data_IF_321124474114
#
_entry.id   IF_321124474114
#
_cell.length_a   1.000
_cell.length_b   1.000
_cell.length_c   1.000
_cell.angle_alpha   90.00
_cell.angle_beta   90.00
_cell.angle_gamma   90.00
#
_symmetry.space_group_name_H-M   'P 1'
#
loop_
_entity.id
_entity.type
_entity.pdbx_description
1 polymer ?
#
# COMPACT_ATOMS: atom_id res chain seq x y z
N UNK A 1 6.11 -30.10 16.58
CA UNK A 1 6.45 -28.52 15.79
C UNK A 1 7.56 -28.86 17.49
N UNK A 2 9.40 -28.33 16.17
CA UNK A 2 10.08 -28.00 17.02
C UNK A 2 10.42 -26.81 16.89
N UNK A 3 11.18 -26.56 17.87
CA UNK A 3 11.79 -24.87 18.29
C UNK A 3 12.27 -24.23 16.70
N UNK A 4 12.89 -25.08 15.99
CA UNK A 4 13.04 -23.98 14.49
C UNK A 4 11.78 -23.27 13.41
N UNK A 5 10.22 -24.96 13.91
CA UNK A 5 9.43 -24.08 13.55
C UNK A 5 8.63 -23.08 14.15
N UNK A 6 8.96 -22.96 15.83
CA UNK A 6 8.10 -21.68 16.26
C UNK A 6 8.85 -20.42 16.22
N UNK A 7 10.57 -20.52 15.80
CA UNK A 7 11.18 -19.43 15.24
C UNK A 7 10.88 -19.34 13.83
N UNK A 8 10.70 -19.90 13.01
CA UNK A 8 10.01 -19.96 11.39
C UNK A 8 8.60 -18.70 11.26
N UNK A 9 7.98 -19.58 12.18
CA UNK A 9 6.28 -18.58 12.51
C UNK A 9 6.13 -17.16 13.13
N UNK A 10 7.24 -17.10 14.41
CA UNK A 10 7.68 -15.77 14.55
C UNK A 10 8.24 -15.05 13.92
N UNK A 11 9.44 -15.17 13.03
CA UNK A 11 10.02 -14.72 12.52
C UNK A 11 9.57 -14.13 11.25
N UNK A 12 8.16 -14.90 10.33
CA UNK A 12 7.43 -14.45 9.99
C UNK A 12 6.17 -13.12 10.05
N UNK A 13 5.68 -13.74 11.23
CA UNK A 13 5.00 -12.99 11.94
C UNK A 13 5.79 -11.45 11.95
N UNK A 14 7.00 -11.25 12.52
CA UNK A 14 7.84 -9.95 12.51
C UNK A 14 8.13 -9.53 11.15
N UNK A 15 7.96 -10.45 10.27
CA UNK A 15 8.76 -9.47 8.45
C UNK A 15 6.88 -8.74 8.15
N UNK A 16 5.82 -9.48 8.50
CA UNK A 16 4.90 -8.85 7.93
C UNK A 16 4.81 -7.59 8.73
N UNK A 17 5.04 -7.55 10.35
CA UNK A 17 4.80 -6.31 11.09
C UNK A 17 5.43 -5.21 10.07
N UNK A 18 6.86 -5.69 10.03
CA UNK A 18 8.08 -5.05 9.46
C UNK A 18 7.65 -4.51 8.38
N UNK A 19 6.88 -5.12 7.35
CA UNK A 19 6.44 -4.72 6.26
C UNK A 19 5.26 -3.71 5.97
N UNK A 20 4.32 -3.69 7.31
CA UNK A 20 3.44 -3.36 7.37
C UNK A 20 3.91 -1.59 8.09
N UNK A 21 4.91 -1.37 8.70
CA UNK A 21 5.29 -0.53 9.70
C UNK A 21 6.02 0.53 8.57
N UNK A 22 7.33 -0.62 8.59
CA UNK A 22 8.85 0.19 7.88
C UNK A 22 7.83 0.75 5.93
N UNK A 23 7.02 0.12 5.48
CA UNK A 23 6.50 0.49 4.50
C UNK A 23 5.24 1.90 4.55
N UNK A 24 4.90 1.96 5.47
CA UNK A 24 3.83 3.16 5.79
C UNK A 24 5.20 4.25 5.76
N UNK A 25 6.49 3.63 6.97
CA UNK A 25 7.10 5.43 7.07
C UNK A 25 7.50 5.30 5.37
N UNK A 26 8.17 4.87 4.66
CA UNK A 26 8.90 4.60 3.24
C UNK A 26 7.57 5.75 2.53
N UNK A 27 6.54 5.27 2.17
CA UNK A 27 5.38 5.43 1.40
C UNK A 27 5.09 7.07 2.06
N UNK A 28 5.04 7.19 3.26
CA UNK A 28 5.05 8.92 3.78
C UNK A 28 6.30 9.68 3.11
N UNK A 29 7.40 9.48 3.60
CA UNK A 29 8.65 9.63 3.30
C UNK A 29 8.34 10.23 1.72
N UNK A 30 8.61 9.12 0.75
CA UNK A 30 8.67 10.00 -0.72
C UNK A 30 7.50 10.36 -1.00
N UNK A 31 5.86 10.07 -0.44
CA UNK A 31 5.43 11.17 -1.10
C UNK A 31 5.45 12.67 -0.60
N UNK A 32 6.12 12.54 0.99
CA UNK A 32 6.48 13.92 1.55
C UNK A 32 7.80 15.00 0.02
N UNK A 33 8.41 13.76 -0.22
CA UNK A 33 9.64 14.22 -0.97
C UNK A 33 9.79 14.41 -2.58
N UNK A 34 8.51 13.73 -2.88
CA UNK A 34 7.96 13.95 -4.05
C UNK A 34 6.94 15.49 -4.50
N UNK A 35 7.09 15.88 -3.18
CA UNK A 35 6.06 17.16 -2.77
C UNK A 35 4.91 17.40 -3.20
N UNK A 36 4.17 16.28 -3.42
CA UNK A 36 2.63 15.83 -3.70
C UNK A 36 2.23 16.53 -2.93
N UNK A 37 1.80 17.62 -2.97
CA UNK A 37 0.35 18.45 -1.28
C UNK A 37 -0.29 17.53 -1.24
N UNK A 38 -0.93 17.40 -0.34
CA UNK A 38 -1.63 16.45 0.36
C UNK A 38 -3.34 17.10 0.13
N UNK A 39 -4.05 16.35 -1.15
CA UNK A 39 -5.39 17.05 -1.52
C UNK A 39 -5.26 18.34 -1.53
N UNK A 40 -5.13 18.78 -3.11
CA UNK A 40 -5.36 19.92 -3.52
C UNK A 40 -6.94 20.03 -3.55
N UNK A 41 -7.11 21.58 -1.87
CA UNK A 41 -8.57 21.60 -1.40
C UNK A 41 -9.63 22.51 -2.89
N UNK A 42 -10.75 21.73 -2.61
CA UNK A 42 -11.53 22.06 -4.53
C UNK A 42 -11.50 23.61 -4.44
N UNK A 43 -10.58 23.84 -5.54
CA UNK A 43 -10.60 25.31 -5.53
C UNK A 43 -12.22 25.90 -5.95
N UNK A 44 -12.62 27.20 -5.61
CA UNK A 44 -13.58 27.38 -5.63
C UNK A 44 -13.99 27.79 -7.21
N UNK A 45 -14.73 26.85 -7.75
CA UNK A 45 -14.86 27.16 -8.93
C UNK A 45 -15.54 28.16 -9.38
N UNK A 46 -14.90 29.25 -9.52
CA UNK A 46 -15.39 30.37 -10.10
C UNK A 46 -15.37 30.36 -11.63
N UNK A 47 -16.75 30.33 -12.03
CA UNK A 47 -17.11 29.74 -13.42
C UNK A 47 -18.76 29.72 -14.00
N UNK A 48 -19.44 30.93 -14.41
CA UNK A 48 -20.90 30.47 -14.35
C UNK A 48 -21.68 29.19 -15.13
N UNK A 49 -21.87 28.81 -14.33
CA UNK A 49 -23.30 27.97 -14.72
C UNK A 49 -24.35 27.51 -13.99
N UNK A 50 -25.18 27.79 -14.23
CA UNK A 50 -27.03 28.02 -13.63
C UNK A 50 -27.34 26.53 -13.65
N UNK A 51 -26.92 25.66 -13.37
CA UNK A 51 -27.01 24.24 -13.36
C UNK A 51 -27.81 24.00 -11.73
N UNK A 52 -28.88 23.60 -11.92
CA UNK A 52 -29.52 23.48 -10.37
C UNK A 52 -28.15 22.50 -9.21
N UNK A 53 -28.57 23.33 -8.29
CA UNK A 53 -27.60 22.30 -7.32
C UNK A 53 -28.25 21.55 -6.80
N UNK A 54 -28.56 20.25 -7.00
CA UNK A 54 -28.47 18.77 -6.48
C UNK A 54 -27.19 18.69 -5.39
N UNK A 55 -27.33 18.70 -4.09
CA UNK A 55 -26.04 18.42 -3.29
C UNK A 55 -25.19 17.05 -3.77
N UNK A 56 -24.80 17.56 -4.24
CA UNK A 56 -23.34 16.51 -5.09
C UNK A 56 -22.95 15.85 -3.69
N UNK A 57 -23.32 15.03 -3.37
CA UNK A 57 -22.98 13.92 -2.14
C UNK A 57 -21.91 13.99 -2.44
N UNK A 58 -20.87 14.96 -1.68
CA UNK A 58 -19.23 14.00 -1.78
C UNK A 58 -19.32 12.87 -0.85
N UNK A 59 -18.77 11.66 -1.56
CA UNK A 59 -18.53 10.60 -0.65
C UNK A 59 -17.82 10.97 0.48
N UNK A 60 -18.16 10.27 1.46
CA UNK A 60 -17.87 10.65 2.66
C UNK A 60 -16.52 9.76 2.63
N UNK A 61 -15.32 10.02 2.45
CA UNK A 61 -14.05 9.27 2.43
C UNK A 61 -14.11 8.65 4.03
N UNK A 62 -14.19 7.73 4.24
CA UNK A 62 -13.67 7.36 5.75
C UNK A 62 -12.66 7.98 6.08
N UNK A 63 -12.32 8.60 7.35
CA UNK A 63 -11.23 9.09 7.72
C UNK A 63 -9.80 7.91 8.01
N UNK A 64 -9.53 7.89 7.61
CA UNK A 64 -7.73 7.05 7.46
C UNK A 64 -8.36 5.51 6.51
N UNK A 65 -9.47 5.58 5.79
CA UNK A 65 -9.34 4.45 4.83
C UNK A 65 -8.29 4.20 3.99
N UNK A 66 -7.94 5.24 3.71
CA UNK A 66 -6.45 5.31 3.09
C UNK A 66 -5.45 3.83 3.73
N UNK A 67 -5.00 4.53 4.83
CA UNK A 67 -4.11 4.30 5.98
C UNK A 67 -4.62 2.52 6.02
N UNK A 68 -5.70 2.13 6.15
CA UNK A 68 -5.73 0.91 6.15
C UNK A 68 -5.68 0.03 4.81
N UNK A 69 -6.42 0.51 3.61
CA UNK A 69 -6.54 0.10 2.27
C UNK A 69 -4.92 -0.35 2.38
N UNK A 70 -3.92 0.70 2.86
CA UNK A 70 -2.02 0.49 2.46
C UNK A 70 -1.97 -0.66 3.29
N UNK A 71 -2.09 -0.78 4.65
CA UNK A 71 -1.90 -1.93 5.82
C UNK A 71 -2.10 -3.61 4.87
N UNK A 72 -3.84 -3.69 3.98
CA UNK A 72 -4.11 -4.81 4.24
C UNK A 72 -3.86 -4.94 2.56
N UNK A 73 -2.98 -4.39 2.02
CA UNK A 73 -2.14 -4.36 0.66
C UNK A 73 -1.13 -4.91 0.77
N UNK A 74 -0.22 -4.33 1.80
CA UNK A 74 1.11 -4.87 2.33
C UNK A 74 1.25 -6.07 2.76
N UNK A 75 -0.05 -6.68 4.03
CA UNK A 75 -0.28 -8.09 4.22
C UNK A 75 -0.50 -8.72 2.69
N UNK A 76 -0.97 -8.64 2.34
CA UNK A 76 -1.84 -9.19 1.13
C UNK A 76 -0.67 -9.68 0.39
N UNK A 77 0.27 -8.62 -0.52
CA UNK A 77 1.71 -8.95 -1.30
C UNK A 77 2.53 -9.58 -0.41
N UNK A 78 2.86 -8.98 0.84
CA UNK A 78 4.17 -10.40 1.72
C UNK A 78 3.15 -11.52 1.86
N UNK A 79 2.24 -11.46 2.53
CA UNK A 79 1.21 -13.28 2.45
C UNK A 79 1.43 -14.10 0.88
N UNK A 80 1.73 -13.46 -0.08
CA UNK A 80 1.47 -13.92 -1.76
C UNK A 80 3.41 -14.38 -1.58
N UNK A 81 4.46 -13.62 -1.26
CA UNK A 81 5.70 -13.76 -1.36
C UNK A 81 5.71 -14.92 -0.49
N UNK A 82 5.34 -15.21 0.76
CA UNK A 82 5.63 -16.26 1.97
C UNK A 82 4.92 -17.61 1.88
N UNK A 83 4.38 -17.64 1.06
CA UNK A 83 3.42 -18.43 0.36
C UNK A 83 4.02 -18.84 -1.06
N UNK A 84 4.54 -18.10 -1.57
CA UNK A 84 5.37 -18.57 -3.05
C UNK A 84 4.33 -18.37 -4.01
N UNK A 85 3.52 -17.39 -4.18
CA UNK A 85 2.63 -17.44 -4.94
C UNK A 85 2.80 -16.00 -5.07
N UNK A 86 3.86 -15.45 -6.20
CA UNK A 86 4.07 -14.27 -6.11
C UNK A 86 3.38 -13.61 -7.36
N UNK A 87 2.51 -15.10 -8.52
CA UNK A 87 1.78 -14.05 -9.26
C UNK A 87 0.54 -13.32 -8.78
N UNK A 88 -0.06 -13.96 -7.39
CA UNK A 88 -1.51 -13.22 -7.15
C UNK A 88 -1.23 -11.38 -6.54
N UNK A 89 0.08 -11.31 -6.28
CA UNK A 89 0.53 -10.14 -6.11
C UNK A 89 -0.09 -8.92 -7.45
N UNK A 90 -0.18 -9.50 -8.94
CA UNK A 90 -1.16 -9.25 -9.60
C UNK A 90 -2.21 -8.87 -9.26
N UNK A 91 -3.02 -9.82 -8.72
CA UNK A 91 -4.86 -9.69 -8.19
C UNK A 91 -4.65 -8.65 -7.55
N UNK A 92 -3.71 -8.02 -6.73
CA UNK A 92 -3.61 -7.30 -5.57
C UNK A 92 -3.57 -5.65 -6.23
N UNK A 93 -2.92 -5.76 -7.35
CA UNK A 93 -2.91 -4.65 -7.68
C UNK A 93 -3.98 -4.39 -8.91
N UNK A 94 -4.45 -4.74 -9.40
CA UNK A 94 -5.94 -4.92 -10.08
C UNK A 94 -6.73 -4.92 -9.68
N UNK A 95 -7.51 -5.37 -7.95
CA UNK A 95 -7.91 -5.50 -7.19
C UNK A 95 -8.22 -3.85 -6.63
N UNK A 96 -7.12 -3.67 -6.45
CA UNK A 96 -6.76 -2.02 -5.93
C UNK A 96 -6.63 -1.18 -6.66
N UNK A 97 -6.30 -1.31 -8.56
CA UNK A 97 -6.51 -0.24 -9.20
C UNK A 97 -8.10 -0.18 -9.82
N UNK A 98 -8.95 -0.99 -9.77
CA UNK A 98 -11.03 -1.65 -9.98
C UNK A 98 -11.26 -0.67 -8.56
N UNK A 99 -11.22 -0.57 -7.78
CA UNK A 99 -11.66 0.25 -6.96
C UNK A 99 -11.90 1.49 -6.98
N UNK A 100 -10.69 2.63 -7.24
CA UNK A 100 -10.80 4.05 -7.54
C UNK A 100 -10.85 4.33 -9.35
N UNK A 101 -10.70 3.19 -10.08
CA UNK A 101 -10.59 3.61 -11.39
C UNK A 101 -11.72 4.65 -11.97
N UNK A 102 -12.85 5.19 -11.65
CA UNK A 102 -13.43 6.28 -12.14
C UNK A 102 -12.66 7.68 -11.22
N UNK A 103 -12.06 8.11 -10.65
CA UNK A 103 -11.32 9.13 -9.60
C UNK A 103 -9.64 8.89 -10.31
N UNK A 104 -9.37 7.78 -10.76
CA UNK A 104 -7.82 7.81 -11.78
C UNK A 104 -8.12 8.47 -12.87
N UNK A 105 -9.62 8.09 -13.36
CA UNK A 105 -9.88 8.73 -15.05
C UNK A 105 -10.04 10.10 -14.80
N UNK A 106 -10.88 10.37 -13.87
CA UNK A 106 -11.28 12.07 -13.80
C UNK A 106 -10.65 13.11 -13.04
N UNK A 107 -9.51 12.72 -12.64
CA UNK A 107 -8.37 13.83 -12.08
C UNK A 107 -7.02 12.82 -12.16
N UNK A 108 -6.28 13.78 -13.26
CA UNK A 108 -4.79 12.75 -13.46
C UNK A 108 -4.17 13.46 -12.07
N UNK A 109 -4.43 14.35 -11.25
CA UNK A 109 -3.34 14.64 -10.25
C UNK A 109 -2.82 13.83 -8.85
N UNK A 110 -4.69 13.37 -9.06
CA UNK A 110 -4.77 12.55 -8.11
C UNK A 110 -4.08 10.33 -8.63
N UNK A 111 -4.38 10.69 -10.11
CA UNK A 111 -3.61 9.33 -10.45
C UNK A 111 -2.00 9.22 -10.47
N UNK A 112 -1.72 10.42 -10.59
CA UNK A 112 -0.19 10.43 -10.11
C UNK A 112 0.27 9.88 -9.14
N UNK A 113 -0.32 10.71 -7.65
CA UNK A 113 -0.11 10.59 -6.43
C UNK A 113 -0.50 9.16 -5.98
N UNK A 114 -1.54 8.70 -6.40
CA UNK A 114 -2.36 7.30 -6.26
C UNK A 114 -0.87 5.96 -6.69
N UNK A 115 -0.50 6.34 -8.07
CA UNK A 115 0.86 5.55 -8.57
C UNK A 115 1.66 5.52 -8.02
N UNK A 116 2.06 6.80 -7.53
CA UNK A 116 3.52 6.69 -6.78
C UNK A 116 3.41 6.36 -5.68
N UNK A 117 2.25 6.52 -4.65
CA UNK A 117 2.06 5.87 -3.02
C UNK A 117 1.84 4.22 -3.54
N UNK A 118 1.12 4.17 -4.20
CA UNK A 118 1.34 2.68 -4.86
C UNK A 118 2.31 2.03 -4.80
N UNK A 119 2.99 2.58 -5.68
CA UNK A 119 4.08 1.37 -6.54
C UNK A 119 5.24 1.41 -4.98
N UNK A 120 5.72 2.61 -4.16
CA UNK A 120 6.23 2.66 -3.63
C UNK A 120 6.03 2.24 -2.32
N UNK A 121 4.84 1.76 -2.04
CA UNK A 121 4.10 0.56 -0.75
C UNK A 121 4.40 -0.69 -1.43
N UNK A 122 4.08 -1.27 -2.24
CA UNK A 122 4.06 -2.45 -2.58
C UNK A 122 5.65 -2.72 -2.86
N UNK A 123 6.84 -1.68 -3.53
CA UNK A 123 8.24 -1.85 -3.78
C UNK A 123 8.83 -2.42 -2.10
N UNK A 124 8.35 -1.29 -1.39
CA UNK A 124 8.71 -1.40 0.23
C UNK A 124 8.66 -3.22 0.69
N UNK A 125 6.79 -3.27 0.66
CA UNK A 125 6.40 -4.60 1.15
C UNK A 125 7.39 -5.50 0.47
N UNK A 126 7.53 -5.90 -0.69
CA UNK A 126 8.47 -6.42 -1.32
C UNK A 126 9.61 -6.89 -1.16
N UNK A 127 10.74 -5.54 -0.97
CA UNK A 127 11.97 -5.73 -0.16
C UNK A 127 11.95 -6.07 1.02
N UNK A 128 11.10 -5.49 1.63
CA UNK A 128 11.12 -6.10 3.49
C UNK A 128 11.25 -7.14 3.42
N UNK A 129 9.90 -7.74 2.66
CA UNK A 129 9.48 -8.93 2.95
C UNK A 129 10.74 -10.13 2.56
N UNK A 130 11.56 -9.97 1.21
CA UNK A 130 12.01 -10.92 0.56
C UNK A 130 13.39 -10.79 1.63
N UNK A 131 14.50 -9.41 2.27
CA UNK A 131 15.24 -9.53 3.07
C UNK A 131 14.86 -10.07 4.60
N UNK A 132 13.56 -10.19 5.20
CA UNK A 132 13.59 -11.02 6.06
C UNK A 132 13.50 -12.54 6.05
N UNK A 133 12.93 -13.08 4.39
CA UNK A 133 13.08 -14.07 4.38
C UNK A 133 14.51 -14.86 4.17
N UNK A 134 15.54 -13.70 3.98
CA UNK A 134 16.79 -14.30 3.39
C UNK A 134 17.37 -14.01 4.42
N UNK A 135 17.05 -12.98 5.63
CA UNK A 135 17.40 -13.32 6.83
C UNK A 135 17.17 -14.41 8.00
N UNK A 136 16.14 -14.67 7.80
CA UNK A 136 15.69 -15.60 9.03
C UNK A 136 15.80 -17.31 8.11
N UNK A 137 16.13 -17.45 6.68
CA UNK A 137 17.17 -18.36 6.19
C UNK A 137 18.88 -18.36 6.69
N UNK A 138 19.37 -17.61 6.56
CA UNK A 138 20.87 -17.88 7.41
C UNK A 138 20.80 -18.03 8.69
N UNK A 139 19.90 -17.43 9.52
CA UNK A 139 19.90 -17.80 10.83
C UNK A 139 19.31 -19.08 11.05
N UNK A 140 19.02 -19.61 9.84
CA UNK A 140 18.20 -20.92 10.18
C UNK A 140 19.27 -22.13 9.69
N UNK A 141 19.69 -21.65 8.44
CA UNK A 141 20.91 -22.57 8.14
C UNK A 141 22.29 -22.17 8.35
N UNK A 142 22.56 -21.72 8.97
CA UNK A 142 24.18 -21.16 9.36
C UNK A 142 24.68 -22.73 10.15
N UNK A 143 25.65 -23.23 9.24
CA UNK A 143 26.13 -23.97 9.33
C UNK A 143 27.16 -24.01 11.12
N UNK A 144 27.07 -24.58 11.97
CA UNK A 144 27.67 -24.51 13.52
C UNK A 144 29.04 -25.04 13.27
#
# INVERSE_FOLDING_TARGET
>A
MGADDWIRIAGWGLVLLLSAALGWVCTVLVLRCARVPAEAEPAPRRGADVTLHLPQRQPRSVKGGGTWVGVLERLAVSTCLLSGQAGLIAVVVAVKGLGRFAELRDDPAFAERFLIGTSTSMLSAVWITLAGQRLLDLVLHSPA
#
